data_IF_270103562669
#
_entry.id   IF_270103562669
#
_cell.length_a   1.000
_cell.length_b   1.000
_cell.length_c   1.000
_cell.angle_alpha   90.00
_cell.angle_beta   90.00
_cell.angle_gamma   90.00
#
_symmetry.space_group_name_H-M   'P 1'
#
loop_
_entity.id
_entity.type
_entity.pdbx_description
1 polymer ?
#
# COMPACT_ATOMS: atom_id res chain seq x y z
N UNK A 1 17.90 29.03 -31.55
CA UNK A 1 17.12 27.88 -30.87
C UNK A 1 17.53 26.92 -30.03
N UNK A 2 17.44 26.79 -29.02
CA UNK A 2 18.76 25.62 -28.20
C UNK A 2 18.85 24.38 -28.31
N UNK A 3 19.93 23.86 -28.69
CA UNK A 3 20.26 22.71 -28.60
C UNK A 3 19.59 21.62 -28.01
N UNK A 4 19.56 21.92 -26.72
CA UNK A 4 19.15 21.39 -25.44
C UNK A 4 17.59 21.15 -25.92
N UNK A 5 16.75 21.75 -26.05
CA UNK A 5 15.43 21.62 -26.61
C UNK A 5 15.31 20.47 -27.55
N UNK A 6 16.10 19.93 -28.57
CA UNK A 6 16.13 19.33 -29.40
C UNK A 6 16.11 17.98 -29.10
N UNK A 7 17.34 17.82 -27.81
CA UNK A 7 17.64 16.54 -27.47
C UNK A 7 16.84 15.93 -26.52
N UNK A 8 15.63 16.79 -26.04
CA UNK A 8 14.87 16.41 -25.39
C UNK A 8 13.19 15.78 -25.81
N UNK A 9 13.43 16.46 -27.09
CA UNK A 9 12.27 16.22 -27.95
C UNK A 9 12.57 14.87 -28.77
N UNK A 10 14.14 14.46 -28.97
CA UNK A 10 14.52 13.58 -29.38
C UNK A 10 14.47 12.17 -28.64
N UNK A 11 14.52 12.30 -27.21
CA UNK A 11 14.48 11.51 -26.28
C UNK A 11 12.78 10.99 -25.89
N UNK A 12 12.04 11.86 -26.07
CA UNK A 12 10.82 11.91 -25.73
C UNK A 12 9.21 11.17 -26.78
N UNK A 13 10.30 11.22 -28.13
CA UNK A 13 9.44 10.69 -29.17
C UNK A 13 9.37 9.27 -29.51
N UNK A 14 10.40 8.47 -28.57
CA UNK A 14 10.75 6.95 -28.32
C UNK A 14 10.23 6.73 -27.18
N UNK A 15 9.23 7.63 -26.58
CA UNK A 15 8.67 6.86 -25.40
C UNK A 15 7.10 6.52 -25.76
N UNK A 16 6.77 5.57 -25.32
CA UNK A 16 5.35 5.51 -25.72
C UNK A 16 3.89 5.95 -24.85
N UNK A 17 2.98 6.31 -25.29
CA UNK A 17 2.10 6.94 -25.00
C UNK A 17 1.76 5.88 -23.37
N UNK A 18 1.66 4.89 -23.22
CA UNK A 18 1.49 4.13 -22.38
C UNK A 18 2.58 3.99 -21.01
N UNK A 19 4.04 4.47 -21.61
CA UNK A 19 4.72 4.98 -20.71
C UNK A 19 4.38 6.00 -19.95
N UNK A 20 4.35 7.01 -21.17
CA UNK A 20 3.95 8.31 -20.51
C UNK A 20 2.94 8.38 -19.26
N UNK A 21 1.88 7.73 -19.67
CA UNK A 21 0.10 7.79 -19.06
C UNK A 21 1.23 6.79 -17.17
N UNK A 22 1.78 5.77 -17.65
CA UNK A 22 1.89 5.07 -16.42
C UNK A 22 2.72 6.20 -15.36
N UNK A 23 3.98 6.67 -15.91
CA UNK A 23 4.69 7.42 -15.10
C UNK A 23 4.36 8.75 -14.64
N UNK A 24 2.83 9.66 -15.04
CA UNK A 24 1.76 10.02 -15.03
C UNK A 24 1.18 9.67 -13.62
N UNK A 25 0.57 8.30 -13.87
CA UNK A 25 0.12 8.11 -12.65
C UNK A 25 0.36 7.57 -11.25
N UNK A 26 1.98 7.16 -11.53
CA UNK A 26 2.98 6.99 -10.42
C UNK A 26 3.32 8.12 -9.90
N UNK A 27 3.31 9.16 -10.78
CA UNK A 27 3.59 10.73 -10.41
C UNK A 27 2.48 10.91 -8.94
N UNK A 28 0.97 11.50 -9.70
CA UNK A 28 0.13 11.58 -8.95
C UNK A 28 -0.11 10.57 -7.90
N UNK A 29 -0.01 9.42 -7.87
CA UNK A 29 0.49 8.84 -6.43
C UNK A 29 1.31 9.00 -5.65
N UNK A 30 2.32 8.78 -5.87
CA UNK A 30 3.28 9.55 -4.94
C UNK A 30 2.96 10.69 -4.60
N UNK A 31 2.40 11.88 -5.05
CA UNK A 31 2.05 13.11 -4.84
C UNK A 31 1.28 12.85 -3.92
N UNK A 32 0.19 12.05 -3.94
CA UNK A 32 -1.29 11.40 -3.11
C UNK A 32 -0.66 11.23 -1.69
N UNK A 33 0.66 10.32 -1.53
CA UNK A 33 0.64 9.48 -0.35
C UNK A 33 1.91 10.44 0.25
N UNK A 34 2.62 11.44 -0.33
CA UNK A 34 3.69 12.37 0.71
C UNK A 34 2.15 13.30 1.46
N UNK A 35 0.98 13.57 1.13
CA UNK A 35 0.12 14.54 1.29
C UNK A 35 -0.07 13.78 2.89
N UNK A 36 -0.01 12.21 2.69
CA UNK A 36 -0.64 11.76 4.30
C UNK A 36 0.50 11.39 4.97
N UNK A 37 1.57 11.50 4.37
CA UNK A 37 2.89 10.76 5.23
C UNK A 37 3.31 11.70 6.08
N UNK A 38 3.04 12.25 6.56
CA UNK A 38 3.20 13.56 8.00
C UNK A 38 1.84 13.37 8.51
N UNK A 39 0.58 13.06 8.53
CA UNK A 39 -0.48 13.56 8.65
C UNK A 39 -1.00 12.21 10.50
N UNK A 40 -1.78 12.91 10.95
CA UNK A 40 -2.41 12.24 12.17
C UNK A 40 -2.05 10.90 12.28
N UNK A 41 -1.17 9.65 13.35
CA UNK A 41 -0.86 8.75 12.76
C UNK A 41 -2.11 7.82 13.46
N UNK A 42 -2.21 6.35 13.04
CA UNK A 42 -3.57 5.94 13.21
C UNK A 42 -2.92 4.90 14.69
N UNK A 43 -3.75 4.96 15.90
CA UNK A 43 -3.59 4.25 16.81
C UNK A 43 -4.62 3.30 17.71
N UNK A 44 -4.45 1.96 17.75
CA UNK A 44 -4.87 1.18 17.90
C UNK A 44 -5.50 1.30 19.56
N UNK A 45 -6.77 0.84 19.35
CA UNK A 45 -7.36 1.19 21.37
C UNK A 45 -7.16 -0.27 21.51
N UNK A 46 -7.96 -0.81 22.31
CA UNK A 46 -7.46 -2.22 23.15
C UNK A 46 -9.22 -2.49 22.42
N UNK A 47 -9.21 -3.84 22.62
CA UNK A 47 -10.45 -4.53 21.86
C UNK A 47 -11.37 -4.43 22.61
N UNK A 48 -12.37 -5.18 22.49
CA UNK A 48 -13.39 -4.92 23.16
C UNK A 48 -13.75 -6.32 24.05
N UNK A 49 -13.01 -7.40 23.86
CA UNK A 49 -13.26 -8.84 24.53
C UNK A 49 -12.17 -9.70 24.03
N UNK A 50 -11.82 -10.26 25.02
CA UNK A 50 -11.13 -11.49 24.65
C UNK A 50 -10.70 -12.45 23.39
N UNK A 51 -12.15 -12.49 22.85
CA UNK A 51 -11.95 -13.38 21.76
C UNK A 51 -12.50 -11.86 20.34
N UNK A 52 -11.89 -10.92 20.75
CA UNK A 52 -12.14 -10.00 19.30
C UNK A 52 -10.98 -9.45 18.37
N UNK A 53 -11.39 -9.30 17.00
CA UNK A 53 -10.60 -9.51 16.47
C UNK A 53 -10.47 -8.41 15.24
N UNK A 54 -9.43 -7.80 14.71
CA UNK A 54 -9.87 -6.43 13.86
C UNK A 54 -9.32 -6.83 12.26
N UNK A 55 -10.60 -6.69 11.62
CA UNK A 55 -10.52 -6.68 9.97
C UNK A 55 -10.48 -5.86 9.55
N UNK A 56 -9.99 -5.50 7.99
CA UNK A 56 -9.55 -4.61 7.33
C UNK A 56 -10.88 -4.62 6.36
N UNK A 57 -11.62 -3.43 6.57
CA UNK A 57 -12.44 -3.15 5.08
C UNK A 57 -11.52 -2.16 3.68
N UNK A 58 -11.09 -2.51 2.84
CA UNK A 58 -10.86 -1.96 1.79
C UNK A 58 -12.17 -1.01 1.71
N UNK A 59 -11.97 0.33 1.05
CA UNK A 59 -11.97 1.52 0.33
C UNK A 59 -11.95 1.28 -1.33
N UNK A 60 -13.33 1.48 -2.26
CA UNK A 60 -13.11 1.57 -3.74
C UNK A 60 -12.25 2.67 -3.86
N UNK A 61 -11.62 2.73 -5.01
CA UNK A 61 -10.54 3.73 -5.77
C UNK A 61 -10.01 3.53 -6.58
N UNK A 62 -9.47 4.47 -7.51
CA UNK A 62 -8.94 4.57 -8.86
C UNK A 62 -7.47 4.02 -8.92
N UNK A 63 -6.49 3.76 -9.60
CA UNK A 63 -5.39 3.51 -9.71
C UNK A 63 -4.58 4.68 -8.81
N UNK A 64 -4.59 5.61 -8.90
CA UNK A 64 -3.80 6.95 -8.26
C UNK A 64 -4.17 7.11 -7.04
N UNK A 65 -5.25 7.32 -6.41
CA UNK A 65 -6.06 7.28 -5.35
C UNK A 65 -5.46 6.32 -4.26
N UNK A 66 -5.46 7.08 -3.02
CA UNK A 66 -4.49 6.50 -1.93
C UNK A 66 -5.43 5.25 -1.50
N UNK A 67 -4.67 4.29 -1.14
CA UNK A 67 -5.49 3.31 -0.08
C UNK A 67 -5.87 3.39 1.08
N UNK A 68 -7.46 3.29 1.46
CA UNK A 68 -7.98 3.65 2.17
C UNK A 68 -8.82 2.56 2.36
N UNK A 69 -8.96 2.22 4.26
CA UNK A 69 -9.49 1.50 4.71
C UNK A 69 -10.25 1.20 6.34
N UNK A 70 -11.45 0.80 6.25
CA UNK A 70 -11.65 0.96 7.60
C UNK A 70 -10.79 -0.37 8.37
N UNK A 71 -10.72 -0.02 9.75
CA UNK A 71 -10.59 -1.26 10.61
C UNK A 71 -11.89 -1.44 11.74
N UNK A 72 -12.04 -2.40 11.43
CA UNK A 72 -13.29 -2.68 12.45
C UNK A 72 -13.02 -3.90 13.28
N UNK A 73 -13.66 -3.97 14.34
CA UNK A 73 -13.21 -5.11 15.33
C UNK A 73 -14.38 -5.91 15.23
N UNK A 74 -14.32 -7.78 15.12
CA UNK A 74 -15.31 -8.85 14.99
C UNK A 74 -15.43 -8.97 16.62
N UNK A 75 -16.31 -9.92 16.34
CA UNK A 75 -16.21 -10.83 18.11
C UNK A 75 -16.44 -12.35 17.25
N UNK A 76 -15.51 -12.87 17.62
CA UNK A 76 -15.60 -14.49 17.13
C UNK A 76 -16.00 -15.24 17.51
N UNK A 77 -16.80 -14.93 18.83
CA UNK A 77 -17.88 -15.61 19.32
C UNK A 77 -19.30 -14.99 18.87
N UNK A 78 -19.15 -14.13 18.15
CA UNK A 78 -21.30 -13.76 17.22
C UNK A 78 -21.45 -14.89 16.83
N UNK A 79 -22.67 -15.18 16.79
CA UNK A 79 -24.11 -16.15 15.89
C UNK A 79 -24.48 -15.16 14.90
N UNK A 80 -24.35 -15.16 13.64
CA UNK A 80 -23.50 -16.09 12.93
C UNK A 80 -21.78 -15.34 13.12
N UNK A 81 -21.10 -16.51 12.86
CA UNK A 81 -19.50 -15.86 12.82
C UNK A 81 -19.54 -14.68 11.62
N UNK A 82 -18.96 -13.26 11.70
CA UNK A 82 -18.64 -12.54 10.48
C UNK A 82 -17.62 -13.13 9.45
N UNK A 83 -18.27 -13.25 8.31
CA UNK A 83 -16.99 -13.95 7.30
C UNK A 83 -15.80 -12.60 6.98
N UNK A 84 -14.79 -13.35 7.11
CA UNK A 84 -13.43 -12.69 7.02
C UNK A 84 -12.23 -13.22 6.19
N UNK A 85 -11.24 -13.19 5.65
CA UNK A 85 -10.24 -13.97 4.86
C UNK A 85 -9.29 -13.56 5.33
N UNK A 86 -8.25 -14.38 6.29
CA UNK A 86 -6.56 -14.44 7.02
C UNK A 86 -6.36 -14.23 5.25
N UNK A 87 -5.54 -13.08 5.49
CA UNK A 87 -4.11 -12.76 4.31
C UNK A 87 -3.05 -13.46 4.79
N UNK A 88 -2.69 -14.13 3.78
CA UNK A 88 -1.03 -14.69 3.73
C UNK A 88 -0.50 -14.16 3.13
N UNK A 89 0.16 -12.96 3.42
CA UNK A 89 1.61 -12.44 2.77
C UNK A 89 3.13 -13.05 3.45
N UNK A 90 4.07 -12.67 3.03
CA UNK A 90 5.32 -12.69 3.05
C UNK A 90 5.88 -11.15 3.69
N UNK A 91 6.30 -11.47 5.19
CA UNK A 91 6.67 -10.52 5.97
C UNK A 91 8.00 -10.44 5.45
N UNK A 92 8.37 -8.96 4.52
CA UNK A 92 9.46 -8.35 4.36
C UNK A 92 10.89 -8.69 4.30
N UNK A 93 11.08 -9.84 3.26
CA UNK A 93 12.24 -10.56 2.82
C UNK A 93 12.74 -9.59 1.83
N UNK A 94 13.04 -8.21 1.92
CA UNK A 94 13.90 -7.24 1.15
C UNK A 94 15.06 -7.44 1.53
N UNK A 95 15.78 -9.47 1.07
CA UNK A 95 17.13 -9.50 0.81
C UNK A 95 17.43 -9.09 -0.95
N UNK A 96 18.13 -7.68 -0.44
CA UNK A 96 19.20 -7.40 -1.56
C UNK A 96 20.15 -8.18 -1.26
N UNK A 97 20.33 -8.73 -2.52
CA UNK A 97 21.98 -8.92 -2.71
C UNK A 97 23.10 -7.99 -3.01
N UNK A 98 23.74 -7.46 -2.38
CA UNK A 98 24.67 -6.27 -2.20
C UNK A 98 25.74 -6.87 -2.83
N UNK A 99 25.74 -6.55 -4.25
CA UNK A 99 27.00 -6.90 -5.24
C UNK A 99 27.71 -6.78 -5.03
N UNK A 100 28.21 -5.60 -4.55
CA UNK A 100 29.93 -5.33 -3.50
C UNK A 100 30.12 -5.95 -2.46
N UNK A 101 29.19 -6.88 -1.80
CA UNK A 101 29.48 -7.65 -0.13
C UNK A 101 29.31 -8.74 -0.73
N UNK A 102 28.80 -9.16 -2.04
CA UNK A 102 28.69 -10.74 -2.09
C UNK A 102 27.98 -11.66 -1.18
N UNK A 103 26.90 -10.76 -0.46
CA UNK A 103 26.26 -11.38 0.32
C UNK A 103 24.44 -11.02 0.51
N UNK A 104 23.87 -11.61 1.07
CA UNK A 104 22.47 -10.59 1.72
C UNK A 104 22.46 -9.95 2.58
N UNK A 105 22.08 -8.36 2.79
CA UNK A 105 21.82 -8.15 3.49
C UNK A 105 20.25 -7.30 3.55
N UNK A 106 19.95 -7.67 4.89
CA UNK A 106 19.10 -6.71 5.20
C UNK A 106 18.70 -5.32 4.88
N UNK A 107 17.96 -4.83 4.54
CA UNK A 107 17.66 -3.37 4.23
C UNK A 107 17.72 -3.10 6.28
N UNK A 108 18.16 -1.97 6.28
CA UNK A 108 18.35 -1.67 8.08
C UNK A 108 16.89 -0.87 8.43
N UNK A 109 15.79 -0.52 7.10
CA UNK A 109 14.59 -0.33 7.51
C UNK A 109 13.52 -0.82 5.98
N UNK A 110 12.60 -1.41 6.80
CA UNK A 110 11.82 -1.88 5.42
C UNK A 110 11.24 -0.94 4.95
N UNK A 111 10.65 0.02 3.37
CA UNK A 111 10.27 0.55 2.84
C UNK A 111 8.57 0.26 3.21
N UNK A 112 8.43 1.48 3.56
CA UNK A 112 6.63 1.72 4.36
C UNK A 112 6.43 2.48 3.33
N UNK A 113 4.60 2.52 2.60
CA UNK A 113 4.25 3.39 2.36
C UNK A 113 2.62 3.71 3.73
N UNK A 114 2.48 5.39 3.45
CA UNK A 114 1.59 5.61 3.74
C UNK A 114 0.22 5.39 3.40
N UNK A 115 -0.70 4.29 4.21
CA UNK A 115 -2.23 4.37 3.44
C UNK A 115 -3.31 5.22 4.55
N UNK A 116 -4.73 4.92 4.01
CA UNK A 116 -5.26 5.94 5.22
C UNK A 116 -6.34 4.88 5.96
N UNK A 117 -6.19 4.66 7.28
CA UNK A 117 -7.04 3.15 7.90
C UNK A 117 -7.62 3.79 9.04
N UNK A 118 -9.07 3.96 9.14
CA UNK A 118 -9.95 5.06 9.64
C UNK A 118 -9.98 6.38 9.38
N UNK A 119 -9.30 6.90 8.08
CA UNK A 119 -8.92 8.39 7.74
C UNK A 119 -7.94 8.71 8.60
N UNK A 120 -6.69 8.23 9.32
CA UNK A 120 -5.49 8.32 9.93
C UNK A 120 -4.32 7.67 9.00
N UNK A 121 -3.37 8.12 9.06
CA UNK A 121 -2.11 7.59 8.61
C UNK A 121 -1.98 6.74 9.26
N UNK A 122 -1.87 5.07 8.01
CA UNK A 122 -0.96 4.32 8.65
C UNK A 122 -0.03 3.95 8.31
N UNK A 123 1.75 3.82 8.11
CA UNK A 123 2.16 3.44 7.55
C UNK A 123 2.62 1.55 7.33
N UNK A 124 2.33 1.06 6.18
CA UNK A 124 2.44 -0.21 6.16
C UNK A 124 3.79 -0.78 5.58
N UNK A 125 3.55 -2.24 5.31
CA UNK A 125 5.22 -2.87 4.39
C UNK A 125 4.63 -2.83 3.36
N UNK A 126 5.64 -3.17 2.13
CA UNK A 126 5.58 -2.56 0.70
C UNK A 126 4.40 -4.24 0.36
N UNK A 127 4.87 -5.05 0.77
CA UNK A 127 4.27 -6.63 0.77
C UNK A 127 2.64 -6.55 0.62
N UNK A 128 2.19 -5.97 2.01
CA UNK A 128 0.83 -5.37 2.09
C UNK A 128 -0.04 -4.31 1.83
N UNK A 129 1.12 -3.47 1.31
CA UNK A 129 0.36 -2.23 0.34
C UNK A 129 -0.25 -2.74 -1.31
N UNK A 130 1.15 -3.32 -1.67
CA UNK A 130 0.80 -4.28 -3.23
C UNK A 130 0.05 -4.89 -3.17
N UNK A 131 -0.72 -6.25 -1.69
CA UNK A 131 -1.45 -6.65 -1.50
C UNK A 131 -3.38 -5.76 -1.60
N UNK A 132 -2.97 -5.18 -0.65
CA UNK A 132 -4.24 -4.08 -0.55
C UNK A 132 -4.42 -3.71 -1.82
N UNK A 133 -3.44 -3.15 -2.14
CA UNK A 133 -4.12 -2.33 -3.91
C UNK A 133 -4.59 -3.03 -5.05
N UNK A 134 -3.73 -4.23 -5.01
CA UNK A 134 -4.54 -5.40 -6.02
C UNK A 134 -5.57 -6.13 -5.90
N UNK A 135 -6.19 -5.89 -4.45
CA UNK A 135 -7.45 -6.51 -3.81
C UNK A 135 -8.10 -5.19 -3.84
N UNK A 136 -8.04 -4.05 -4.03
CA UNK A 136 -9.09 -2.97 -4.85
C UNK A 136 -9.16 -2.80 -5.80
N UNK A 137 -7.81 -3.16 -6.76
CA UNK A 137 -8.32 -3.19 -8.09
C UNK A 137 -9.16 -4.06 -8.72
N UNK A 138 -9.34 -5.35 -7.73
CA UNK A 138 -10.32 -6.81 -8.15
C UNK A 138 -11.45 -6.34 -7.47
N UNK A 139 -11.57 -5.25 -6.97
CA UNK A 139 -12.92 -4.81 -6.00
C UNK A 139 -13.33 -5.81 -5.30
N UNK A 140 -12.35 -6.43 -4.41
CA UNK A 140 -12.41 -7.55 -3.10
C UNK A 140 -13.25 -6.74 -2.15
N UNK A 141 -14.66 -7.06 -1.63
CA UNK A 141 -15.71 -6.62 -0.71
C UNK A 141 -15.20 -7.20 0.62
N UNK A 142 -14.66 -8.61 0.97
CA UNK A 142 -14.71 -9.30 1.96
C UNK A 142 -13.75 -8.76 3.02
N UNK A 143 -14.45 -8.81 4.18
CA UNK A 143 -12.92 -8.07 4.71
C UNK A 143 -11.80 -8.92 5.74
N UNK A 144 -10.51 -8.45 5.36
CA UNK A 144 -9.43 -9.24 5.42
C UNK A 144 -8.79 -8.86 7.23
N UNK A 145 -8.41 -10.01 7.63
CA UNK A 145 -7.52 -10.05 8.37
C UNK A 145 -6.00 -10.37 8.35
N UNK A 146 -5.01 -8.78 8.40
CA UNK A 146 -3.71 -9.09 8.60
C UNK A 146 -3.19 -8.74 9.63
N UNK A 147 -2.03 -9.31 10.22
CA UNK A 147 -1.08 -8.99 11.31
C UNK A 147 -0.13 -7.82 11.41
N UNK A 148 -0.09 -6.56 10.65
CA UNK A 148 0.50 -5.92 10.34
C UNK A 148 -0.40 -4.26 11.27
#
# INVERSE_FOLDING_TARGET
MSRHSEFLKTKLSGISAKTLALGGKQYIRKRNEQKIKYGEEFTHAPLSGPRCVRVLRIHPGEDTDLVACDLVEIDLDQDPLPAYEALSYSWNEDIEFDLLKSNYTREPKPDERPILCNGRTRHVTMNLYHALTEFRRQGFTTPLWADQ
#
